data_IF_843255917572
#
_entry.id   IF_843255917572
#
_cell.length_a   1.000
_cell.length_b   1.000
_cell.length_c   1.000
_cell.angle_alpha   90.00
_cell.angle_beta   90.00
_cell.angle_gamma   90.00
#
_symmetry.space_group_name_H-M   'P 1'
#
loop_
_entity.id
_entity.type
_entity.pdbx_description
1 polymer ?
#
# COMPACT_ATOMS: atom_id res chain seq x y z
N UNK A 1 -75.96 16.04 -14.09
CA UNK A 1 -75.19 16.83 -13.76
C UNK A 1 -74.25 16.69 -12.77
N UNK A 2 -74.28 14.85 -13.05
CA UNK A 2 -73.33 13.95 -11.72
C UNK A 2 -72.33 13.27 -12.48
N UNK A 3 -72.18 12.99 -13.44
CA UNK A 3 -71.06 11.79 -13.52
C UNK A 3 -69.52 12.57 -14.25
N UNK A 4 -70.12 14.13 -14.54
CA UNK A 4 -68.71 14.45 -14.83
C UNK A 4 -67.42 14.81 -13.46
N UNK A 5 -67.99 15.45 -12.14
CA UNK A 5 -67.19 15.53 -11.15
C UNK A 5 -66.87 14.20 -10.20
N UNK A 6 -67.49 13.56 -10.13
CA UNK A 6 -66.91 12.00 -9.75
C UNK A 6 -65.74 11.18 -11.00
N UNK A 7 -66.04 11.48 -12.09
CA UNK A 7 -64.58 11.30 -12.74
C UNK A 7 -63.31 12.09 -12.69
N UNK A 8 -63.65 13.42 -12.58
CA UNK A 8 -62.45 14.51 -12.30
C UNK A 8 -61.71 13.98 -11.15
N UNK A 9 -62.95 13.91 -9.92
CA UNK A 9 -62.00 13.65 -8.29
C UNK A 9 -61.21 12.05 -8.87
N UNK A 10 -61.95 10.92 -9.11
CA UNK A 10 -61.39 9.96 -9.35
C UNK A 10 -60.14 9.72 -10.03
N UNK A 11 -59.84 10.58 -10.92
CA UNK A 11 -58.68 10.72 -11.95
C UNK A 11 -57.77 11.71 -11.29
N UNK A 12 -57.64 12.83 -10.20
CA UNK A 12 -57.37 13.72 -9.15
C UNK A 12 -56.43 12.90 -8.03
N UNK A 13 -57.63 11.94 -7.48
CA UNK A 13 -57.12 11.07 -6.54
C UNK A 13 -56.01 9.99 -6.86
N UNK A 14 -55.91 9.37 -8.05
CA UNK A 14 -55.24 8.71 -9.00
C UNK A 14 -54.04 9.08 -9.03
N UNK A 15 -53.84 10.35 -9.57
CA UNK A 15 -52.81 11.34 -9.41
C UNK A 15 -51.80 11.78 -8.34
N UNK A 16 -52.70 11.87 -7.05
CA UNK A 16 -52.08 11.78 -5.97
C UNK A 16 -51.17 10.51 -5.41
N UNK A 17 -51.91 9.52 -6.03
CA UNK A 17 -51.87 8.51 -5.02
C UNK A 17 -50.26 8.03 -5.60
N UNK A 18 -49.84 7.80 -7.39
CA UNK A 18 -49.15 8.16 -8.26
C UNK A 18 -47.70 8.66 -7.90
N UNK A 19 -47.79 10.03 -6.82
CA UNK A 19 -47.43 11.25 -6.90
C UNK A 19 -46.65 10.76 -5.39
N UNK A 20 -47.66 10.11 -4.34
CA UNK A 20 -47.15 9.54 -2.84
C UNK A 20 -45.97 8.42 -3.37
N UNK A 21 -46.47 7.72 -4.24
CA UNK A 21 -45.68 5.94 -4.20
C UNK A 21 -44.59 6.23 -5.01
N UNK A 22 -44.49 7.55 -6.17
CA UNK A 22 -43.08 8.11 -6.37
C UNK A 22 -42.36 8.93 -5.63
N UNK A 23 -42.64 9.33 -4.34
CA UNK A 23 -42.01 10.10 -2.86
C UNK A 23 -41.53 8.77 -2.01
N UNK A 24 -42.31 7.90 -1.81
CA UNK A 24 -42.11 6.73 -1.48
C UNK A 24 -40.82 5.61 -1.85
N UNK A 25 -40.93 5.36 -3.18
CA UNK A 25 -40.37 4.57 -4.13
C UNK A 25 -39.05 5.38 -4.10
N UNK A 26 -38.84 6.36 -4.02
CA UNK A 26 -37.36 7.70 -4.28
C UNK A 26 -36.89 7.18 -2.80
N UNK A 27 -37.57 7.50 -1.84
CA UNK A 27 -37.25 7.56 -0.33
C UNK A 27 -36.32 6.30 0.00
N UNK A 28 -37.22 5.34 -0.71
CA UNK A 28 -36.42 3.46 -0.37
C UNK A 28 -35.73 3.82 -0.88
N UNK A 29 -35.20 4.20 -2.21
CA UNK A 29 -34.25 3.88 -3.06
C UNK A 29 -32.72 4.63 -2.90
N UNK A 30 -33.48 5.77 -1.78
CA UNK A 30 -31.91 6.60 -1.49
C UNK A 30 -31.21 6.04 0.04
N UNK A 31 -32.51 5.23 0.83
CA UNK A 31 -31.77 4.76 2.03
C UNK A 31 -31.53 3.24 1.60
N UNK A 32 -31.89 2.34 0.69
CA UNK A 32 -31.39 1.66 0.09
C UNK A 32 -29.58 1.90 -0.02
N UNK A 33 -29.51 2.82 -1.12
CA UNK A 33 -27.85 3.50 -1.25
C UNK A 33 -27.08 3.90 -0.34
N UNK A 34 -27.82 4.43 0.50
CA UNK A 34 -26.89 4.71 1.96
C UNK A 34 -26.77 3.55 2.53
N UNK A 35 -27.28 2.41 3.34
CA UNK A 35 -27.58 1.03 3.62
C UNK A 35 -25.57 0.48 2.74
N UNK A 36 -26.29 0.29 1.39
CA UNK A 36 -25.18 0.15 0.81
C UNK A 36 -23.78 0.55 0.62
N UNK A 37 -23.48 1.90 0.95
CA UNK A 37 -22.38 2.48 0.88
C UNK A 37 -22.22 2.05 2.62
N UNK A 38 -22.51 1.99 3.62
CA UNK A 38 -22.40 1.64 4.84
C UNK A 38 -22.06 0.63 4.74
N UNK A 39 -22.54 -0.36 4.28
CA UNK A 39 -22.16 -1.86 4.33
C UNK A 39 -20.63 -2.21 3.46
N UNK A 40 -20.37 -1.24 2.61
CA UNK A 40 -19.48 -0.86 1.73
C UNK A 40 -18.15 -0.84 2.43
N UNK A 41 -18.54 0.75 3.23
CA UNK A 41 -17.62 1.06 3.64
C UNK A 41 -16.84 0.38 5.48
N UNK A 42 -17.94 -0.35 6.18
CA UNK A 42 -17.74 -1.13 7.39
C UNK A 42 -16.63 -2.64 6.65
N UNK A 43 -17.07 -2.82 5.36
CA UNK A 43 -16.64 -4.02 4.78
C UNK A 43 -14.59 -3.66 4.68
N UNK A 44 -14.80 -2.21 4.15
CA UNK A 44 -13.39 -1.80 3.85
C UNK A 44 -12.51 -1.81 5.24
N UNK A 45 -13.23 -1.06 5.79
CA UNK A 45 -11.96 -1.02 7.24
C UNK A 45 -12.02 -2.12 8.04
N UNK A 46 -13.29 -3.04 7.86
CA UNK A 46 -12.79 -4.56 8.22
C UNK A 46 -11.96 -5.09 7.41
N UNK A 47 -11.42 -5.01 6.43
CA UNK A 47 -10.37 -5.52 5.68
C UNK A 47 -9.05 -4.87 6.40
N UNK A 48 -9.25 -3.74 6.26
CA UNK A 48 -8.22 -2.83 7.05
C UNK A 48 -7.29 -3.51 8.36
N UNK A 49 -8.69 -3.52 9.05
CA UNK A 49 -8.25 -4.44 10.51
C UNK A 49 -7.53 -5.58 10.57
N UNK A 50 -7.95 -6.29 9.61
CA UNK A 50 -7.70 -7.68 9.34
C UNK A 50 -6.51 -7.92 9.06
N UNK A 51 -5.75 -6.78 8.72
CA UNK A 51 -4.74 -6.58 7.64
C UNK A 51 -3.50 -6.11 8.64
N UNK A 52 -3.95 -5.27 9.44
CA UNK A 52 -2.77 -4.86 10.47
C UNK A 52 -2.84 -6.22 11.61
N UNK A 53 -3.98 -6.98 11.69
CA UNK A 53 -3.52 -8.34 12.81
C UNK A 53 -2.84 -8.70 12.04
N UNK A 54 -2.51 -9.42 11.15
CA UNK A 54 -2.00 -10.28 9.90
C UNK A 54 -0.52 -9.78 9.80
N UNK A 55 -0.41 -8.53 10.03
CA UNK A 55 0.78 -7.84 9.57
C UNK A 55 1.60 -7.90 11.53
N UNK A 56 0.84 -7.40 12.80
CA UNK A 56 1.20 -7.53 13.85
C UNK A 56 1.69 -9.30 14.31
N UNK A 57 0.94 -10.68 13.90
CA UNK A 57 1.28 -12.00 13.62
C UNK A 57 2.00 -11.92 13.41
N UNK A 58 2.23 -11.90 11.53
CA UNK A 58 3.79 -11.97 11.40
C UNK A 58 4.70 -11.58 12.09
N UNK A 59 4.58 -10.11 12.09
CA UNK A 59 6.35 -9.48 13.36
C UNK A 59 6.07 -10.32 14.48
N UNK A 60 5.15 -10.58 15.31
CA UNK A 60 5.88 -11.56 16.60
C UNK A 60 6.00 -12.99 15.78
N UNK A 61 5.52 -13.50 14.83
CA UNK A 61 6.19 -14.57 14.41
C UNK A 61 7.68 -14.44 13.82
N UNK A 62 7.78 -13.36 13.56
CA UNK A 62 9.58 -13.83 13.02
C UNK A 62 10.40 -13.15 14.33
N UNK A 63 10.05 -12.99 15.39
CA UNK A 63 10.50 -12.12 16.48
C UNK A 63 10.98 -13.67 17.10
N UNK A 64 9.86 -14.65 17.32
CA UNK A 64 9.70 -15.94 18.25
C UNK A 64 9.06 -15.30 19.35
N UNK A 65 8.36 -14.19 19.71
CA UNK A 65 7.40 -14.16 20.95
C UNK A 65 6.40 -14.77 20.16
N UNK A 66 5.81 -15.06 19.51
CA UNK A 66 4.66 -16.31 19.53
C UNK A 66 5.13 -17.44 18.62
N UNK A 67 4.91 -18.83 18.67
CA UNK A 67 4.80 -19.88 17.77
C UNK A 67 3.84 -20.52 17.72
N UNK A 68 3.30 -20.68 16.51
CA UNK A 68 1.96 -21.45 16.51
C UNK A 68 2.37 -22.43 14.78
N UNK A 69 1.92 -23.67 14.64
CA UNK A 69 2.52 -24.40 13.78
C UNK A 69 1.85 -23.39 12.19
N UNK A 70 0.41 -23.82 11.97
CA UNK A 70 -0.66 -23.42 10.84
C UNK A 70 0.20 -21.70 10.45
N UNK A 71 0.24 -20.92 11.41
CA UNK A 71 0.86 -19.79 11.36
C UNK A 71 2.19 -19.52 11.15
N UNK A 72 2.74 -20.69 11.35
CA UNK A 72 4.37 -20.72 10.72
C UNK A 72 4.56 -21.16 9.50
N UNK A 73 3.69 -21.64 8.90
CA UNK A 73 2.98 -21.88 7.71
C UNK A 73 2.66 -20.96 6.85
N UNK A 74 2.04 -20.33 7.27
CA UNK A 74 1.73 -19.20 6.23
C UNK A 74 3.11 -18.06 6.15
N UNK A 75 3.82 -18.20 7.47
CA UNK A 75 4.81 -17.31 6.92
C UNK A 75 5.82 -17.53 6.25
N UNK A 76 6.28 -18.85 6.52
CA UNK A 76 6.90 -19.63 5.05
C UNK A 76 6.40 -19.23 3.75
N UNK A 77 5.28 -19.24 3.56
CA UNK A 77 4.75 -19.14 1.73
C UNK A 77 5.35 -17.60 1.83
N UNK A 78 5.11 -16.63 2.68
CA UNK A 78 5.69 -15.46 2.49
C UNK A 78 7.14 -15.03 2.13
N UNK A 79 7.93 -15.79 2.76
CA UNK A 79 9.08 -15.62 2.45
C UNK A 79 9.46 -15.32 0.78
N UNK A 80 9.31 -15.89 -0.08
CA UNK A 80 9.80 -15.83 -1.59
C UNK A 80 9.04 -14.08 -1.74
N UNK A 81 7.74 -13.89 -0.99
CA UNK A 81 7.34 -12.33 -1.97
C UNK A 81 8.36 -11.26 -1.57
N UNK A 82 8.55 -11.83 0.29
CA UNK A 82 9.47 -10.70 1.21
C UNK A 82 10.89 -10.52 0.27
N UNK A 83 11.33 -11.98 0.02
CA UNK A 83 12.73 -11.85 -0.77
C UNK A 83 12.28 -10.87 -2.16
N UNK A 84 11.69 -10.74 -3.23
CA UNK A 84 11.11 -10.16 -4.16
C UNK A 84 11.18 -8.90 -3.96
N UNK A 85 10.16 -8.39 -2.94
CA UNK A 85 9.97 -7.16 -2.65
C UNK A 85 11.67 -6.51 -1.86
N UNK A 86 12.05 -7.26 -1.26
CA UNK A 86 13.08 -6.42 -0.95
C UNK A 86 14.48 -6.25 -1.79
N UNK A 87 14.55 -7.26 -2.77
CA UNK A 87 15.56 -7.18 -3.80
C UNK A 87 14.73 -6.19 -5.09
N UNK A 88 13.57 -6.22 -5.40
CA UNK A 88 13.42 -4.60 -6.02
C UNK A 88 13.39 -2.73 -5.03
N UNK A 89 13.03 -3.33 -4.24
CA UNK A 89 13.37 -1.96 -3.03
C UNK A 89 14.73 -1.77 -3.14
N UNK A 90 15.45 -2.61 -3.14
CA UNK A 90 16.91 -1.94 -2.75
C UNK A 90 17.91 -2.28 -4.06
N UNK A 91 17.23 -2.39 -5.30
CA UNK A 91 17.32 -1.94 -7.24
C UNK A 91 17.05 -0.30 -7.20
N UNK A 92 15.46 -0.20 -6.87
CA UNK A 92 14.83 0.82 -6.95
C UNK A 92 15.87 2.24 -5.82
N UNK A 93 16.30 1.60 -4.74
CA UNK A 93 16.32 2.99 -4.31
C UNK A 93 18.19 3.09 -4.58
N UNK A 94 19.41 1.83 -4.99
CA UNK A 94 19.88 1.82 -6.14
C UNK A 94 20.04 2.81 -7.43
N UNK A 95 18.96 2.86 -7.62
CA UNK A 95 19.09 3.44 -8.86
C UNK A 95 18.61 5.03 -8.78
N UNK A 96 17.99 5.15 -7.62
CA UNK A 96 17.74 6.58 -7.27
C UNK A 96 18.91 7.26 -6.90
N UNK A 97 19.50 6.54 -5.91
CA UNK A 97 20.89 7.40 -5.57
C UNK A 97 21.81 7.70 -6.60
N UNK A 98 21.84 6.81 -7.92
CA UNK A 98 22.71 6.59 -8.43
C UNK A 98 22.72 7.56 -9.65
N UNK A 99 21.05 7.90 -9.88
CA UNK A 99 20.29 9.31 -10.61
C UNK A 99 20.63 10.42 -10.17
N UNK A 100 20.65 10.80 -8.20
CA UNK A 100 20.80 11.85 -7.76
C UNK A 100 22.41 12.16 -7.44
N UNK A 101 23.67 11.49 -7.64
CA UNK A 101 24.77 11.60 -7.56
C UNK A 101 25.23 12.49 -8.68
N UNK A 102 24.38 12.17 -9.92
CA UNK A 102 24.69 13.21 -10.75
C UNK A 102 23.73 14.59 -11.31
N UNK A 103 23.00 14.82 -9.68
CA UNK A 103 22.73 16.16 -10.18
C UNK A 103 23.04 17.03 -8.79
N UNK A 104 23.33 17.88 -9.04
CA UNK A 104 23.74 19.43 -7.91
C UNK A 104 22.38 19.64 -7.14
N UNK A 105 22.15 20.17 -6.06
CA UNK A 105 21.60 20.67 -5.25
C UNK A 105 20.97 21.62 -5.79
N UNK A 106 21.33 22.68 -7.00
CA UNK A 106 20.66 23.76 -7.93
C UNK A 106 19.73 22.84 -9.10
N UNK A 107 20.09 21.47 -9.02
CA UNK A 107 18.95 20.87 -10.37
C UNK A 107 19.69 20.80 -11.49
N UNK A 108 20.81 21.29 -11.62
CA UNK A 108 21.38 21.12 -12.79
C UNK A 108 22.74 20.03 -12.86
N UNK A 109 22.81 19.01 -13.67
CA UNK A 109 23.57 17.90 -14.17
C UNK A 109 24.84 17.88 -14.04
N UNK A 110 25.67 17.38 -13.27
CA UNK A 110 26.73 17.24 -12.89
C UNK A 110 27.72 15.76 -13.97
N UNK A 111 28.52 15.70 -14.31
CA UNK A 111 29.23 14.87 -14.57
C UNK A 111 30.75 14.14 -13.45
N UNK A 112 31.04 13.23 -13.77
CA UNK A 112 31.52 12.27 -13.06
C UNK A 112 32.91 13.18 -12.51
N UNK A 113 33.81 13.61 -13.86
CA UNK A 113 34.45 14.69 -13.41
C UNK A 113 34.91 15.93 -13.05
N UNK A 114 33.67 16.88 -12.84
CA UNK A 114 33.46 17.69 -12.49
C UNK A 114 33.88 18.10 -11.06
N UNK A 115 34.58 19.01 -10.83
CA UNK A 115 34.74 19.80 -9.51
C UNK A 115 34.01 20.95 -9.24
N UNK A 116 33.40 21.75 -10.04
CA UNK A 116 32.33 22.46 -9.81
C UNK A 116 31.25 22.68 -10.73
N UNK A 117 29.50 22.79 -9.76
CA UNK A 117 28.71 22.60 -10.45
C UNK A 117 29.05 24.01 -12.12
N UNK A 118 28.60 23.66 -13.17
CA UNK A 118 29.29 24.38 -14.26
C UNK A 118 27.55 25.32 -13.84
N UNK A 119 26.57 25.29 -13.41
CA UNK A 119 25.30 26.44 -13.59
C UNK A 119 25.32 27.31 -12.23
N UNK A 120 25.68 26.69 -11.32
CA UNK A 120 25.79 27.44 -9.85
C UNK A 120 27.15 27.49 -8.70
N UNK A 121 28.03 27.18 -9.77
CA UNK A 121 29.59 27.38 -9.09
C UNK A 121 29.43 26.40 -7.80
N UNK A 122 29.13 25.81 -7.46
CA UNK A 122 29.35 25.24 -5.94
C UNK A 122 30.13 23.84 -6.07
N UNK A 123 30.82 23.79 -5.18
CA UNK A 123 31.54 22.47 -5.45
C UNK A 123 31.38 21.34 -5.04
N UNK A 124 31.57 20.07 -6.05
CA UNK A 124 30.84 19.03 -6.78
C UNK A 124 31.17 18.32 -5.40
N UNK A 125 30.86 17.30 -4.75
CA UNK A 125 31.10 16.15 -3.55
C UNK A 125 30.76 15.01 -4.32
N UNK A 126 31.53 14.58 -4.95
CA UNK A 126 31.41 13.31 -5.83
C UNK A 126 31.34 11.78 -4.18
N UNK A 127 30.75 10.86 -4.13
CA UNK A 127 30.81 10.20 -2.80
C UNK A 127 31.63 9.26 -3.30
N UNK A 128 33.26 8.99 -2.73
CA UNK A 128 33.63 7.85 -2.90
C UNK A 128 33.07 6.53 -3.32
N UNK A 129 33.28 5.76 -4.45
CA UNK A 129 32.60 4.14 -5.07
C UNK A 129 32.37 3.59 -3.45
N UNK A 130 31.56 3.02 -2.99
CA UNK A 130 31.46 2.08 -1.79
C UNK A 130 32.24 0.45 -2.32
N UNK A 131 33.16 0.60 -0.98
CA UNK A 131 34.02 -0.54 -0.89
C UNK A 131 33.26 -1.77 -1.01
N UNK A 132 33.40 -2.94 -1.70
CA UNK A 132 32.86 -3.63 -1.75
C UNK A 132 32.75 -4.74 -0.24
N UNK A 133 31.89 -5.00 0.51
CA UNK A 133 31.71 -5.57 1.45
C UNK A 133 31.64 -7.31 1.26
N UNK A 134 32.31 -8.23 1.63
CA UNK A 134 32.27 -9.55 1.92
C UNK A 134 30.65 -9.67 2.33
N UNK A 135 30.06 -10.60 1.73
CA UNK A 135 28.76 -10.96 1.73
C UNK A 135 28.78 -12.73 1.87
N UNK A 136 27.61 -13.24 2.55
CA UNK A 136 27.35 -14.53 2.71
C UNK A 136 25.80 -14.57 2.62
N UNK A 137 25.36 -15.90 1.55
CA UNK A 137 24.18 -16.15 1.49
C UNK A 137 23.58 -16.36 2.86
N UNK A 138 22.03 -15.55 3.15
CA UNK A 138 21.33 -15.70 4.57
C UNK A 138 20.88 -17.21 4.14
N UNK A 139 21.02 -18.04 6.01
CA UNK A 139 20.72 -19.35 5.75
C UNK A 139 19.07 -19.19 5.53
N UNK A 140 18.50 -18.50 5.63
CA UNK A 140 16.51 -18.85 5.37
C UNK A 140 16.08 -18.76 3.95
N UNK A 141 16.43 -17.09 4.03
CA UNK A 141 15.84 -16.41 3.10
C UNK A 141 16.73 -16.79 1.34
N UNK A 142 18.19 -16.77 1.53
CA UNK A 142 19.37 -16.76 0.53
C UNK A 142 19.51 -15.86 -0.31
N UNK A 143 19.53 -14.74 0.31
CA UNK A 143 19.69 -13.57 0.09
C UNK A 143 21.53 -13.17 0.68
N UNK A 144 21.84 -12.25 -0.23
CA UNK A 144 23.27 -11.60 -0.02
C UNK A 144 23.13 -10.65 1.06
N UNK A 145 23.92 -11.03 2.29
CA UNK A 145 23.95 -10.24 3.64
C UNK A 145 25.79 -10.11 3.90
N UNK A 146 25.82 -9.00 3.84
CA UNK A 146 27.32 -8.28 4.34
C UNK A 146 27.57 -9.14 5.77
N UNK A 147 28.65 -9.74 5.72
CA UNK A 147 29.30 -10.44 6.56
C UNK A 147 29.54 -9.62 8.25
N UNK A 148 29.38 -8.90 7.98
CA UNK A 148 29.36 -7.48 9.30
C UNK A 148 27.63 -7.68 9.80
N UNK A 149 26.89 -7.68 9.04
CA UNK A 149 25.74 -7.67 9.75
C UNK A 149 25.17 -8.69 10.60
N UNK A 150 24.82 -8.76 11.67
CA UNK A 150 24.01 -9.16 12.84
C UNK A 150 22.86 -9.79 12.62
N UNK A 151 21.90 -9.16 11.40
CA UNK A 151 20.87 -9.63 11.27
C UNK A 151 20.53 -9.39 9.30
N UNK A 152 19.75 -10.41 9.00
CA UNK A 152 19.98 -10.49 7.38
C UNK A 152 18.29 -9.27 7.46
N UNK A 153 18.73 -8.33 6.26
CA UNK A 153 17.89 -7.11 6.11
C UNK A 153 16.82 -7.38 5.81
N UNK A 154 16.38 -8.68 5.00
CA UNK A 154 15.26 -9.33 4.57
C UNK A 154 14.22 -9.62 5.09
N UNK A 155 14.87 -11.20 5.74
CA UNK A 155 13.89 -12.10 6.58
C UNK A 155 14.16 -12.03 8.15
N UNK A 156 14.85 -10.75 8.60
CA UNK A 156 15.58 -10.70 10.28
C UNK A 156 16.26 -11.85 10.78
N UNK A 157 16.42 -13.37 10.30
CA UNK A 157 16.88 -13.77 10.87
C UNK A 157 18.42 -13.54 11.17
N UNK A 158 18.90 -13.72 12.50
CA UNK A 158 20.48 -13.27 12.89
C UNK A 158 21.03 -14.25 11.92
N UNK A 159 22.12 -13.52 11.70
CA UNK A 159 23.04 -14.34 11.06
C UNK A 159 24.31 -14.66 12.03
N UNK A 160 25.45 -15.77 11.68
CA UNK A 160 25.89 -16.36 12.77
C UNK A 160 26.83 -15.51 13.69
#
# INVERSE_FOLDING_TARGET
MSDLQTKIGGGLSKLQDGLNQGKTKLQTAQEVSQLKKHASDAASNRMKVINQLGELTYRLLRKGEIQHSDLTVQVERLLPYDLELYQANRALSQMKKEASEHVCDCGAPIQVEDTFCGSCGSKVLIAEPPQALATQPCELCKEEVPESARFCGCCGLKNG
#
